data_IF_898576556031
#
_entry.id   IF_898576556031
#
_cell.length_a   1.000
_cell.length_b   1.000
_cell.length_c   1.000
_cell.angle_alpha   90.00
_cell.angle_beta   90.00
_cell.angle_gamma   90.00
#
_symmetry.space_group_name_H-M   'P 1'
#
loop_
_entity.id
_entity.type
_entity.pdbx_description
1 polymer ?
#
# COMPACT_ATOMS: atom_id res chain seq x y z
N UNK A 1 15.55 21.89 10.84
CA UNK A 1 15.22 22.02 9.39
C UNK A 1 13.52 21.56 8.97
N UNK A 2 13.22 20.37 9.35
CA UNK A 2 11.57 20.07 9.33
C UNK A 2 10.89 20.91 10.37
N UNK A 3 10.91 21.70 11.50
CA UNK A 3 10.12 22.51 12.22
C UNK A 3 10.06 23.63 11.36
N UNK A 4 11.03 23.87 10.80
CA UNK A 4 11.20 25.43 9.51
C UNK A 4 9.86 25.21 8.37
N UNK A 5 9.80 23.84 7.92
CA UNK A 5 9.13 23.91 6.86
C UNK A 5 7.27 23.52 7.35
N UNK A 6 7.05 23.09 8.96
CA UNK A 6 6.13 22.87 8.74
C UNK A 6 5.23 23.81 8.97
N UNK A 7 6.00 25.22 9.53
CA UNK A 7 6.00 26.42 10.06
C UNK A 7 5.03 27.10 8.73
N UNK A 8 5.98 26.93 7.83
CA UNK A 8 5.72 27.48 6.44
C UNK A 8 4.37 26.82 5.78
N UNK A 9 4.11 25.30 5.82
CA UNK A 9 2.93 25.02 5.89
C UNK A 9 1.64 25.62 6.63
N UNK A 10 1.62 25.80 7.66
CA UNK A 10 0.90 26.57 8.53
C UNK A 10 0.62 27.81 7.79
N UNK A 11 1.63 28.79 7.68
CA UNK A 11 0.92 30.24 7.53
C UNK A 11 0.28 29.93 5.84
N UNK A 12 1.06 28.99 5.36
CA UNK A 12 0.59 29.04 3.80
C UNK A 12 -1.29 28.30 3.57
N UNK A 13 -1.32 27.45 4.45
CA UNK A 13 -2.55 26.83 5.13
C UNK A 13 -3.42 28.06 5.43
N UNK A 14 -2.88 29.03 6.71
CA UNK A 14 -4.04 29.87 6.93
C UNK A 14 -3.76 31.07 5.92
N UNK A 15 -3.30 31.50 4.61
CA UNK A 15 -3.50 32.39 4.13
C UNK A 15 -4.57 31.76 3.07
N UNK A 16 -4.94 30.52 2.78
CA UNK A 16 -5.55 30.01 1.86
C UNK A 16 -6.69 29.37 2.50
N UNK A 17 -6.89 29.17 3.93
CA UNK A 17 -8.15 28.28 4.42
C UNK A 17 -9.21 28.94 3.66
N UNK A 18 -10.32 29.91 4.12
CA UNK A 18 -11.30 30.42 3.32
C UNK A 18 -11.54 30.29 2.16
N UNK A 19 -10.15 30.09 1.19
CA UNK A 19 -10.93 29.84 -0.31
C UNK A 19 -10.66 27.65 -0.36
N UNK A 20 -10.04 27.49 0.65
CA UNK A 20 -10.06 25.64 0.60
C UNK A 20 -11.56 25.28 0.97
N UNK A 21 -12.15 26.35 2.37
CA UNK A 21 -13.97 26.07 3.04
C UNK A 21 -13.74 27.46 2.80
N UNK A 22 -14.79 27.88 1.75
CA UNK A 22 -15.61 28.86 1.45
C UNK A 22 -16.76 28.99 2.48
N UNK A 23 -17.75 28.00 2.85
CA UNK A 23 -18.61 28.05 4.06
C UNK A 23 -18.33 27.68 5.36
N UNK A 24 -17.13 27.28 5.87
CA UNK A 24 -16.43 26.94 7.43
C UNK A 24 -16.51 28.30 7.83
N UNK A 25 -16.79 29.47 7.26
CA UNK A 25 -17.11 30.61 8.64
C UNK A 25 -16.05 31.25 8.90
N UNK A 26 -15.21 32.26 9.83
CA UNK A 26 -14.00 33.19 9.83
C UNK A 26 -13.44 31.92 10.43
N UNK A 27 -11.97 32.20 10.01
CA UNK A 27 -10.91 31.41 10.52
C UNK A 27 -10.28 31.63 11.88
N UNK A 28 -10.40 30.78 12.87
CA UNK A 28 -9.88 31.48 14.27
C UNK A 28 -8.12 30.84 14.13
N UNK A 29 -8.01 29.31 14.09
CA UNK A 29 -6.93 29.11 13.90
C UNK A 29 -5.67 28.32 13.32
N UNK A 30 -4.93 27.83 13.08
CA UNK A 30 -4.14 26.76 12.27
C UNK A 30 -3.37 26.31 13.31
N UNK A 31 -3.15 25.11 13.63
CA UNK A 31 -2.42 24.19 15.17
C UNK A 31 -1.97 22.56 14.44
N UNK A 32 -0.96 22.35 14.69
CA UNK A 32 -0.59 20.96 15.01
C UNK A 32 -1.05 20.34 16.18
N UNK A 33 -1.85 19.31 15.56
CA UNK A 33 -2.62 18.21 17.14
C UNK A 33 -2.04 16.74 17.00
N UNK A 34 -0.59 17.13 15.74
CA UNK A 34 0.15 15.57 16.38
C UNK A 34 1.06 15.08 15.12
N UNK A 35 1.61 14.75 15.31
CA UNK A 35 2.97 13.82 14.16
C UNK A 35 2.92 12.61 14.09
N UNK A 36 3.47 12.18 13.20
CA UNK A 36 3.86 10.59 13.57
C UNK A 36 5.69 10.97 12.09
N UNK A 37 6.43 10.25 12.91
CA UNK A 37 7.56 9.85 12.45
C UNK A 37 7.82 8.58 11.65
N UNK A 38 7.78 9.00 10.23
CA UNK A 38 8.50 7.34 9.53
C UNK A 38 9.95 7.53 9.15
N UNK A 39 10.19 5.93 8.93
CA UNK A 39 11.91 6.49 7.99
C UNK A 39 12.06 7.33 7.02
N UNK A 40 11.55 7.74 6.42
CA UNK A 40 11.82 8.77 4.94
C UNK A 40 10.96 10.19 5.36
N UNK A 41 9.75 10.39 5.63
CA UNK A 41 9.35 11.59 5.75
C UNK A 41 8.29 11.57 7.28
N UNK A 42 7.62 12.83 7.59
CA UNK A 42 7.06 12.85 9.13
C UNK A 42 5.39 12.92 8.60
N UNK A 43 4.55 12.68 9.28
CA UNK A 43 2.82 12.98 9.26
C UNK A 43 2.56 13.95 9.99
N UNK A 44 2.52 15.10 9.62
CA UNK A 44 1.66 16.01 10.38
C UNK A 44 0.19 16.23 10.54
N UNK A 45 -0.78 16.21 11.76
CA UNK A 45 -1.60 16.63 11.62
C UNK A 45 -2.12 17.47 12.00
N UNK A 46 -2.88 18.50 11.25
CA UNK A 46 -2.77 19.81 11.64
C UNK A 46 -4.73 19.98 11.36
N UNK A 47 -5.04 20.46 12.39
CA UNK A 47 -6.43 20.92 12.57
C UNK A 47 -6.18 22.81 12.25
N UNK A 48 -7.76 23.06 11.20
CA UNK A 48 -7.78 24.57 10.84
C UNK A 48 -9.34 24.37 11.72
N UNK A 49 -9.34 25.59 12.76
CA UNK A 49 -10.15 25.82 13.19
C UNK A 49 -11.09 26.94 12.86
N UNK A 50 -12.52 26.74 12.39
CA UNK A 50 -13.03 28.36 11.85
C UNK A 50 -14.25 28.40 13.18
N UNK A 51 -15.02 29.09 12.54
CA UNK A 51 -16.28 29.75 13.75
C UNK A 51 -17.20 28.67 13.90
N UNK A 52 -17.55 27.75 12.29
CA UNK A 52 -18.51 26.65 12.38
C UNK A 52 -17.62 25.40 12.28
N UNK A 53 -16.86 25.21 12.89
CA UNK A 53 -15.95 23.94 13.05
C UNK A 53 -14.45 23.48 12.91
N UNK A 54 -14.46 22.56 12.52
CA UNK A 54 -13.15 22.44 12.37
C UNK A 54 -12.41 21.43 11.04
N UNK A 55 -11.97 21.59 10.45
CA UNK A 55 -10.91 20.88 9.19
C UNK A 55 -9.58 19.99 9.58
N UNK A 56 -9.77 18.79 8.85
CA UNK A 56 -8.34 17.78 10.01
C UNK A 56 -7.86 18.40 8.34
N UNK A 57 -6.54 18.38 8.27
CA UNK A 57 -5.27 18.27 7.57
C UNK A 57 -4.00 17.02 7.56
N UNK A 58 -3.70 16.51 6.93
CA UNK A 58 -2.46 15.84 6.41
C UNK A 58 -1.07 16.10 6.19
N UNK A 59 -0.41 16.73 6.40
CA UNK A 59 1.35 16.81 5.88
C UNK A 59 2.09 16.45 6.01
N UNK A 60 2.40 15.39 4.81
CA UNK A 60 3.49 14.65 4.44
C UNK A 60 4.44 15.26 3.93
N UNK A 61 5.51 15.74 4.83
CA UNK A 61 6.85 16.33 4.94
C UNK A 61 8.18 15.19 4.90
N UNK A 62 8.75 15.27 3.67
CA UNK A 62 9.71 14.18 3.35
C UNK A 62 11.05 15.10 3.82
N UNK A 63 11.95 14.10 4.73
CA UNK A 63 13.33 14.05 5.09
C UNK A 63 14.37 14.04 3.89
N UNK A 64 15.16 15.20 3.96
CA UNK A 64 16.32 15.40 3.39
C UNK A 64 17.55 14.62 3.28
N UNK A 65 17.48 13.92 4.60
CA UNK A 65 18.64 13.29 4.89
C UNK A 65 19.11 11.74 4.09
N UNK A 66 17.98 11.40 3.11
CA UNK A 66 18.21 10.26 2.20
C UNK A 66 18.46 10.69 0.70
N UNK A 67 17.89 12.03 0.05
CA UNK A 67 17.85 12.17 -1.41
C UNK A 67 18.44 13.91 -1.61
N UNK A 68 18.69 14.49 -0.34
CA UNK A 68 19.02 16.22 -0.77
C UNK A 68 17.79 16.55 -1.10
N UNK A 69 17.69 18.31 -0.69
CA UNK A 69 16.81 19.06 -0.97
C UNK A 69 15.94 18.16 -2.05
N UNK A 70 16.70 18.83 -3.28
CA UNK A 70 16.07 18.55 -4.68
C UNK A 70 15.27 17.31 -4.87
N UNK A 71 15.62 16.05 -4.22
CA UNK A 71 15.09 14.92 -4.42
C UNK A 71 13.98 14.67 -3.44
N UNK A 72 13.73 15.51 -2.43
CA UNK A 72 12.55 15.65 -1.45
C UNK A 72 11.76 16.36 -2.51
N UNK A 73 11.86 17.30 -2.66
CA UNK A 73 10.84 18.39 -3.67
C UNK A 73 10.55 17.66 -5.08
N UNK A 74 11.50 16.61 -5.59
CA UNK A 74 10.83 15.82 -6.88
C UNK A 74 9.94 14.94 -6.65
N UNK A 75 10.16 13.74 -5.40
CA UNK A 75 9.10 13.21 -4.88
C UNK A 75 7.70 13.71 -4.05
N UNK A 76 7.79 14.96 -3.72
CA UNK A 76 6.34 15.47 -2.96
C UNK A 76 6.05 15.89 -4.45
N UNK A 77 6.44 16.50 -5.86
CA UNK A 77 6.38 16.96 -6.83
C UNK A 77 5.20 15.73 -7.20
N UNK A 78 5.97 14.80 -7.54
CA UNK A 78 5.51 13.46 -8.24
C UNK A 78 4.74 12.90 -7.38
N UNK A 79 4.37 12.85 -6.22
CA UNK A 79 3.01 12.48 -5.28
C UNK A 79 1.88 13.24 -5.61
N UNK A 80 2.40 14.46 -4.90
CA UNK A 80 1.22 15.88 -5.28
C UNK A 80 0.56 15.84 -6.64
N UNK A 81 0.79 15.32 -7.69
CA UNK A 81 0.75 15.26 -9.09
C UNK A 81 -0.35 13.97 -9.18
N UNK A 82 -0.01 12.81 -8.58
CA UNK A 82 -0.68 11.81 -8.65
C UNK A 82 -1.69 11.44 -7.83
N UNK A 83 -1.59 12.61 -7.16
CA UNK A 83 -2.98 12.42 -6.07
C UNK A 83 -3.89 13.27 -6.46
N UNK A 84 -3.09 14.28 -7.30
CA UNK A 84 -4.10 15.35 -8.09
C UNK A 84 -5.14 14.37 -8.98
N UNK A 85 -4.02 13.86 -9.68
CA UNK A 85 -4.88 13.04 -10.97
C UNK A 85 -5.93 11.73 -10.69
N UNK A 86 -5.41 11.31 -9.25
CA UNK A 86 -6.34 10.55 -8.71
C UNK A 86 -7.61 10.75 -7.98
N UNK A 87 -7.57 12.11 -7.73
CA UNK A 87 -8.86 12.99 -7.10
C UNK A 87 -9.32 13.15 -8.22
N UNK A 88 -8.81 13.66 -9.37
CA UNK A 88 -10.15 13.90 -10.56
C UNK A 88 -10.63 13.23 -10.95
N UNK A 89 -9.91 11.98 -11.21
CA UNK A 89 -10.53 11.13 -11.58
C UNK A 89 -12.16 9.79 -10.97
N UNK A 90 -11.54 9.94 -9.57
CA UNK A 90 -12.99 9.73 -8.62
C UNK A 90 -13.92 10.47 -8.74
N UNK A 91 -13.65 12.30 -8.53
CA UNK A 91 -14.40 13.48 -8.43
C UNK A 91 -15.19 13.27 -9.70
N UNK A 92 -14.73 13.11 -10.96
CA UNK A 92 -15.62 13.12 -12.13
C UNK A 92 -16.16 11.45 -12.11
N UNK A 93 -16.17 10.64 -11.69
CA UNK A 93 -17.00 9.09 -11.13
C UNK A 93 -17.52 9.19 -9.83
N UNK A 94 -17.89 9.99 -9.30
CA UNK A 94 -18.65 10.13 -8.11
C UNK A 94 -18.26 9.00 -7.10
N UNK A 95 -16.54 8.92 -7.10
CA UNK A 95 -16.40 7.83 -6.14
C UNK A 95 -15.19 8.67 -5.00
N UNK A 96 -15.34 7.56 -4.16
CA UNK A 96 -14.88 8.77 -2.50
C UNK A 96 -13.81 7.98 -2.41
N UNK A 97 -12.94 7.97 -1.04
CA UNK A 97 -11.75 6.89 -1.05
C UNK A 97 -10.57 8.17 -1.25
N UNK A 98 -10.36 9.04 -1.95
CA UNK A 98 -9.19 9.50 -2.45
C UNK A 98 -8.88 11.10 -1.20
N UNK A 99 -8.29 11.46 -0.72
CA UNK A 99 -8.14 12.87 -0.20
C UNK A 99 -8.30 13.47 -0.50
N UNK A 100 -9.18 15.15 -0.45
CA UNK A 100 -9.02 16.31 -1.44
C UNK A 100 -7.39 17.09 -1.44
N UNK A 101 -6.53 16.98 -2.51
CA UNK A 101 -5.41 17.69 -2.33
C UNK A 101 -5.73 19.28 -2.06
N UNK A 102 -4.97 20.10 -1.22
CA UNK A 102 -4.48 21.48 -0.76
C UNK A 102 -4.55 22.06 -0.88
N UNK A 103 -3.15 21.96 -2.44
CA UNK A 103 -2.57 22.84 -2.82
C UNK A 103 -1.16 21.96 -2.93
N UNK A 104 -0.03 22.63 -4.07
CA UNK A 104 0.57 22.61 -4.62
C UNK A 104 2.16 23.33 -2.70
N UNK A 105 2.35 22.28 -2.48
CA UNK A 105 3.71 22.19 -1.65
C UNK A 105 4.81 21.87 -1.78
N UNK A 106 5.04 20.92 -2.79
CA UNK A 106 6.46 20.73 -3.46
C UNK A 106 7.55 21.61 -3.08
N UNK A 107 7.50 22.46 -3.13
CA UNK A 107 9.01 23.41 -3.12
C UNK A 107 9.06 23.47 -1.39
N UNK A 108 8.42 22.94 -0.75
CA UNK A 108 8.57 22.67 0.53
C UNK A 108 9.07 21.16 0.93
N UNK A 109 8.92 20.64 -0.44
CA UNK A 109 9.29 19.24 -0.17
C UNK A 109 8.11 18.39 0.42
N UNK A 110 6.43 19.02 0.86
CA UNK A 110 5.51 18.38 0.97
C UNK A 110 4.95 18.02 0.40
N UNK A 111 3.50 16.76 1.08
CA UNK A 111 1.96 16.85 0.20
C UNK A 111 1.08 17.24 1.47
N UNK A 112 -0.08 17.85 0.75
CA UNK A 112 -0.93 18.55 2.41
C UNK A 112 -1.97 17.95 1.58
N UNK A 113 -2.99 17.28 2.15
CA UNK A 113 -4.28 17.10 1.52
C UNK A 113 -5.15 16.73 3.09
N UNK A 114 -6.55 16.61 2.19
CA UNK A 114 -7.88 16.58 3.25
C UNK A 114 -7.00 15.13 4.58
N UNK A 115 -7.19 14.87 5.64
CA UNK A 115 -6.46 13.89 6.42
C UNK A 115 -8.07 13.07 6.42
N UNK A 116 -7.84 11.82 5.81
CA UNK A 116 -8.68 10.19 6.06
C UNK A 116 -8.86 9.99 7.37
N UNK A 117 -9.67 10.14 8.29
CA UNK A 117 -10.19 9.80 9.96
C UNK A 117 -10.50 8.59 9.79
N UNK A 118 -9.39 7.71 10.43
CA UNK A 118 -9.70 5.74 10.55
C UNK A 118 -8.26 5.49 11.30
N UNK A 119 -8.64 4.09 10.93
CA UNK A 119 -7.54 3.00 11.37
C UNK A 119 -6.86 2.21 10.10
N UNK A 120 -5.58 2.67 9.80
CA UNK A 120 -5.33 1.43 8.74
C UNK A 120 -5.80 0.13 9.38
N UNK A 121 -6.00 -0.51 7.96
CA UNK A 121 -6.55 -1.65 7.82
C UNK A 121 -5.47 -2.93 8.10
N UNK A 122 -4.30 -2.54 8.58
CA UNK A 122 -3.55 -3.35 9.13
C UNK A 122 -3.36 -3.34 10.34
N UNK A 123 -3.55 -2.41 11.13
CA UNK A 123 -4.08 -2.23 12.62
C UNK A 123 -5.13 -3.62 13.02
N UNK A 124 -6.25 -3.04 12.12
CA UNK A 124 -6.78 -3.79 12.65
C UNK A 124 -6.89 -5.83 12.39
N UNK A 125 -6.50 -5.83 10.98
CA UNK A 125 -5.72 -7.06 10.98
C UNK A 125 -5.22 -7.76 11.91
N UNK A 126 -4.21 -7.04 12.20
CA UNK A 126 -3.21 -7.72 13.33
C UNK A 126 -4.11 -7.05 14.88
N UNK A 127 -4.75 -6.92 15.39
CA UNK A 127 -5.53 -6.83 16.17
C UNK A 127 -6.19 -8.00 16.56
N UNK A 128 -6.79 -8.44 15.51
CA UNK A 128 -7.75 -9.78 14.62
C UNK A 128 -6.75 -10.96 15.01
N UNK A 129 -5.97 -10.97 14.06
CA UNK A 129 -4.88 -12.26 14.17
C UNK A 129 -4.54 -12.19 15.83
N UNK A 130 -3.37 -11.44 16.08
CA UNK A 130 -3.31 -11.84 17.44
C UNK A 130 -3.79 -11.76 18.81
N UNK A 131 -5.25 -11.16 18.88
CA UNK A 131 -6.41 -11.29 20.19
C UNK A 131 -7.86 -11.70 19.36
N UNK A 132 -7.97 -12.59 18.48
CA UNK A 132 -9.00 -13.13 18.43
C UNK A 132 -10.44 -12.89 19.18
N UNK A 133 -10.21 -12.77 20.15
CA UNK A 133 -11.49 -12.89 21.23
C UNK A 133 -12.01 -11.47 21.42
N UNK A 134 -11.55 -10.65 20.71
CA UNK A 134 -11.19 -8.85 21.43
C UNK A 134 -11.48 -7.91 20.16
N UNK A 135 -11.62 -8.88 19.09
CA UNK A 135 -11.47 -8.07 17.33
C UNK A 135 -13.07 -8.87 17.15
N UNK A 136 -13.79 -7.22 15.98
CA UNK A 136 -15.10 -8.05 15.35
C UNK A 136 -14.60 -8.35 13.77
N UNK A 137 -14.69 -9.56 14.19
CA UNK A 137 -14.33 -10.27 12.62
C UNK A 137 -14.99 -9.88 11.79
N UNK A 138 -16.31 -10.03 12.01
CA UNK A 138 -17.82 -9.51 10.55
C UNK A 138 -17.21 -7.89 9.95
N UNK A 139 -16.66 -7.22 10.79
CA UNK A 139 -15.96 -5.47 10.66
C UNK A 139 -15.29 -5.26 10.11
N UNK A 140 -14.00 -6.81 10.15
CA UNK A 140 -12.79 -6.77 9.40
C UNK A 140 -12.91 -7.54 7.85
N UNK A 141 -13.64 -8.32 8.42
CA UNK A 141 -14.01 -9.02 6.54
C UNK A 141 -14.97 -8.29 5.68
N UNK A 142 -16.02 -7.14 6.02
CA UNK A 142 -16.39 -6.19 5.58
C UNK A 142 -15.58 -5.03 4.77
N UNK A 143 -14.26 -4.76 5.83
CA UNK A 143 -13.62 -3.66 5.28
C UNK A 143 -12.56 -4.40 4.65
N UNK A 144 -12.01 -5.78 4.35
CA UNK A 144 -11.26 -5.80 3.60
C UNK A 144 -12.14 -5.97 2.19
N UNK A 145 -13.72 -6.31 2.15
CA UNK A 145 -14.31 -5.95 0.91
C UNK A 145 -14.35 -5.17 0.33
N UNK A 146 -14.47 -4.21 1.32
CA UNK A 146 -14.12 -2.63 1.05
C UNK A 146 -13.20 -2.10 0.12
N UNK A 147 -12.26 -2.50 0.74
CA UNK A 147 -10.94 -1.93 -0.22
C UNK A 147 -10.73 -3.44 -1.46
N UNK A 148 -11.30 -4.27 -1.80
CA UNK A 148 -11.38 -4.90 -3.19
C UNK A 148 -12.50 -4.00 -4.04
N UNK A 149 -13.18 -3.72 -3.73
CA UNK A 149 -14.23 -2.98 -4.55
C UNK A 149 -13.77 -1.85 -5.00
N UNK A 150 -13.20 -0.90 -3.79
CA UNK A 150 -12.28 0.01 -3.48
C UNK A 150 -11.05 0.30 -5.14
N UNK A 151 -10.36 -1.04 -4.93
CA UNK A 151 -9.60 -1.01 -6.05
C UNK A 151 -9.71 -1.21 -7.08
N UNK A 152 -10.34 -2.52 -7.34
CA UNK A 152 -11.62 -2.70 -8.40
C UNK A 152 -12.35 -1.08 -9.24
N UNK A 153 -13.01 -0.34 -8.35
CA UNK A 153 -13.29 0.95 -9.01
C UNK A 153 -12.38 1.76 -9.39
N UNK A 154 -11.51 2.04 -8.68
CA UNK A 154 -10.20 2.35 -9.26
C UNK A 154 -9.63 2.27 -10.31
N UNK A 155 -9.22 0.85 -10.40
CA UNK A 155 -8.79 0.41 -11.53
C UNK A 155 -9.38 0.60 -12.54
N UNK A 156 -10.99 0.60 -12.79
CA UNK A 156 -11.89 0.44 -13.64
C UNK A 156 -12.34 2.47 -13.97
N UNK A 157 -11.95 2.81 -13.17
CA UNK A 157 -12.14 4.26 -13.40
C UNK A 157 -10.84 4.73 -14.43
N UNK A 158 -9.69 4.24 -14.28
CA UNK A 158 -8.88 4.63 -14.75
C UNK A 158 -7.84 3.14 -16.23
N UNK A 159 -9.19 2.63 -16.44
CA UNK A 159 -8.49 1.51 -17.58
C UNK A 159 -8.21 2.24 -18.33
N UNK A 160 -7.45 1.57 -19.18
CA UNK A 160 -6.39 1.48 -20.44
C UNK A 160 -6.70 0.76 -21.03
N UNK A 161 -6.18 0.28 -22.34
CA UNK A 161 -5.41 -0.70 -23.22
C UNK A 161 -4.86 -1.97 -22.43
N UNK A 162 -5.28 -3.48 -22.09
CA UNK A 162 -4.47 -4.13 -21.46
C UNK A 162 -2.98 -4.38 -22.15
N UNK A 163 -2.30 -4.61 -21.48
CA UNK A 163 -1.16 -5.15 -21.92
C UNK A 163 -0.47 -6.40 -22.39
N UNK A 164 0.06 -6.43 -23.54
CA UNK A 164 0.42 -7.79 -23.49
C UNK A 164 1.28 -8.41 -22.17
N UNK A 165 1.12 -9.89 -21.99
CA UNK A 165 1.48 -10.67 -20.84
C UNK A 165 2.54 -11.79 -21.66
N UNK A 166 3.88 -11.35 -21.25
CA UNK A 166 4.38 -12.44 -21.22
C UNK A 166 5.15 -13.81 -20.23
N UNK A 167 4.06 -14.68 -20.11
CA UNK A 167 4.89 -15.77 -19.05
C UNK A 167 6.48 -16.24 -18.73
N UNK A 168 6.89 -15.84 -19.87
CA UNK A 168 8.71 -16.45 -19.60
C UNK A 168 9.53 -15.21 -19.17
N UNK A 169 9.01 -13.95 -19.34
CA UNK A 169 9.64 -12.69 -18.71
C UNK A 169 9.24 -12.70 -17.21
N UNK A 170 8.31 -12.78 -16.48
CA UNK A 170 7.60 -13.57 -15.45
C UNK A 170 8.26 -14.21 -14.11
N UNK A 171 8.44 -15.52 -15.15
CA UNK A 171 9.88 -16.66 -14.89
C UNK A 171 11.05 -16.27 -14.59
N UNK A 172 11.06 -15.56 -15.49
CA UNK A 172 12.64 -14.94 -16.00
C UNK A 172 13.18 -14.22 -14.19
N UNK A 173 11.87 -13.14 -13.83
CA UNK A 173 12.40 -11.88 -13.10
C UNK A 173 11.98 -13.21 -11.63
N UNK A 174 11.10 -14.13 -11.75
CA UNK A 174 10.98 -14.85 -10.28
C UNK A 174 12.25 -15.77 -10.25
N UNK A 175 12.88 -16.28 -11.56
CA UNK A 175 14.39 -16.76 -11.35
C UNK A 175 15.29 -16.03 -10.57
N UNK A 176 15.67 -14.92 -11.33
CA UNK A 176 16.38 -13.76 -10.60
C UNK A 176 16.46 -13.62 -9.47
N UNK A 177 14.82 -13.31 -8.47
CA UNK A 177 14.86 -12.77 -6.94
C UNK A 177 15.15 -14.25 -6.75
N UNK A 178 14.46 -16.05 -7.20
CA UNK A 178 14.48 -17.03 -6.19
C UNK A 178 16.51 -17.15 -6.38
N UNK A 179 17.51 -16.30 -7.66
CA UNK A 179 18.72 -16.54 -6.84
C UNK A 179 19.28 -15.60 -6.15
N UNK A 180 18.96 -14.61 -6.14
CA UNK A 180 18.76 -13.47 -4.64
C UNK A 180 18.69 -14.03 -3.67
N UNK A 181 17.13 -14.86 -3.52
CA UNK A 181 16.77 -15.14 -2.10
C UNK A 181 17.57 -16.50 -1.35
N UNK A 182 18.67 -17.29 -2.70
CA UNK A 182 19.18 -18.13 -2.06
C UNK A 182 20.40 -17.63 -1.62
N UNK A 183 21.20 -16.90 -1.68
CA UNK A 183 22.63 -16.08 -1.30
C UNK A 183 21.67 -15.72 0.06
N UNK A 184 20.59 -15.44 0.50
CA UNK A 184 20.17 -15.11 1.43
C UNK A 184 19.53 -15.98 2.62
N UNK A 185 19.87 -17.48 2.38
CA UNK A 185 19.68 -18.48 2.65
C UNK A 185 18.21 -19.14 2.59
N UNK A 186 17.58 -18.90 1.27
CA UNK A 186 16.41 -19.76 1.06
C UNK A 186 16.82 -21.14 0.01
N UNK A 187 16.32 -22.20 0.91
CA UNK A 187 16.57 -23.73 -0.13
C UNK A 187 16.04 -24.09 -1.43
N UNK A 188 17.20 -24.75 -2.08
CA UNK A 188 17.10 -25.30 -2.86
C UNK A 188 15.39 -25.54 -3.61
N UNK A 189 15.25 -26.27 -2.76
CA UNK A 189 13.62 -26.93 -2.64
C UNK A 189 12.21 -26.11 -2.52
N UNK A 190 12.62 -25.20 -1.65
CA UNK A 190 11.64 -24.13 -1.82
C UNK A 190 11.78 -23.38 -3.42
N UNK A 191 12.97 -22.95 -3.57
CA UNK A 191 13.18 -22.57 -4.97
C UNK A 191 12.59 -23.29 -6.16
N UNK A 192 12.70 -24.70 -6.11
CA UNK A 192 12.46 -25.71 -7.15
C UNK A 192 10.55 -25.76 -7.22
N UNK A 193 9.84 -25.73 -6.01
CA UNK A 193 8.56 -25.86 -5.66
C UNK A 193 7.84 -24.68 -5.95
N UNK A 194 9.07 -23.26 -6.08
CA UNK A 194 8.05 -22.02 -6.18
C UNK A 194 8.57 -21.98 -7.85
N UNK A 195 9.06 -22.36 -8.67
CA UNK A 195 9.85 -22.25 -9.97
C UNK A 195 8.70 -23.15 -10.80
N UNK A 196 8.43 -24.50 -10.65
CA UNK A 196 8.10 -25.25 -11.16
C UNK A 196 6.35 -25.45 -10.76
N UNK A 197 6.30 -25.01 -9.78
CA UNK A 197 4.56 -24.60 -9.81
C UNK A 197 4.35 -23.13 -10.33
N UNK A 198 5.17 -21.86 -10.57
CA UNK A 198 4.83 -20.55 -11.31
C UNK A 198 4.71 -21.02 -12.55
N UNK A 199 5.41 -21.97 -13.35
CA UNK A 199 5.57 -23.00 -14.80
C UNK A 199 4.28 -23.75 -15.01
N UNK A 200 3.42 -24.30 -13.92
CA UNK A 200 2.51 -25.46 -14.07
C UNK A 200 1.31 -24.00 -13.83
N UNK A 201 1.08 -22.91 -13.37
CA UNK A 201 0.47 -21.85 -13.18
C UNK A 201 0.01 -21.27 -13.93
N UNK A 202 1.00 -20.47 -15.17
CA UNK A 202 1.61 -20.14 -16.10
C UNK A 202 1.16 -20.17 -17.61
N UNK A 203 1.00 -21.87 -17.60
CA UNK A 203 0.74 -22.77 -18.83
C UNK A 203 -0.45 -22.36 -19.03
N UNK A 204 -1.34 -22.27 -18.40
CA UNK A 204 -2.65 -21.97 -19.02
C UNK A 204 -3.27 -20.54 -18.68
N UNK A 205 -2.21 -19.65 -18.78
CA UNK A 205 -2.27 -17.77 -18.39
C UNK A 205 -3.00 -17.40 -19.89
N UNK A 206 -3.49 -15.66 -19.05
CA UNK A 206 -3.80 -15.26 -20.40
C UNK A 206 -2.68 -14.48 -21.06
N UNK A 207 -2.55 -14.21 -22.12
CA UNK A 207 -1.75 -13.11 -22.82
C UNK A 207 -1.81 -11.97 -23.12
N UNK A 208 -2.72 -11.55 -21.71
CA UNK A 208 -2.92 -9.96 -21.99
C UNK A 208 -3.21 -10.00 -20.25
N UNK A 209 -3.10 -8.56 -19.49
CA UNK A 209 -3.34 -8.35 -18.17
C UNK A 209 -4.26 -6.95 -18.78
N UNK A 210 -5.12 -6.81 -17.63
CA UNK A 210 -5.77 -5.42 -17.50
C UNK A 210 -4.79 -4.30 -17.19
N UNK A 211 -4.68 -3.52 -17.98
CA UNK A 211 -3.64 -2.12 -17.17
C UNK A 211 -5.06 -0.93 -17.07
N UNK A 212 -4.07 -0.12 -16.10
CA UNK A 212 -4.85 0.66 -15.37
C UNK A 212 -3.51 1.94 -14.71
N UNK A 213 -3.84 2.68 -13.98
CA UNK A 213 -3.83 3.23 -12.78
C UNK A 213 -2.90 1.88 -12.16
N UNK A 214 -2.27 2.29 -11.89
CA UNK A 214 -1.46 1.80 -10.47
C UNK A 214 -0.80 2.47 -9.31
N UNK A 215 -1.31 1.82 -8.02
CA UNK A 215 -0.62 2.40 -6.80
C UNK A 215 0.84 2.11 -6.58
N UNK A 216 1.08 0.95 -6.97
CA UNK A 216 2.62 0.37 -6.60
C UNK A 216 3.04 0.36 -5.04
N UNK A 217 2.11 0.56 -4.49
CA UNK A 217 2.37 0.57 -2.84
C UNK A 217 0.81 0.66 -2.14
N UNK A 218 -0.32 -0.48 -2.85
CA UNK A 218 -1.33 -0.82 -2.22
C UNK A 218 -1.56 -2.19 -1.43
N UNK A 219 -1.07 -1.11 -0.02
CA UNK A 219 -1.39 -2.11 1.22
C UNK A 219 -1.92 -1.97 2.08
N UNK A 220 -2.37 -3.07 3.11
CA UNK A 220 -3.36 -2.76 3.99
C UNK A 220 -2.91 -1.50 5.58
N UNK A 221 -1.52 -0.90 4.73
CA UNK A 221 -1.28 -0.12 5.67
C UNK A 221 -1.54 1.36 5.20
N UNK A 222 -1.87 1.58 3.96
CA UNK A 222 -2.02 2.47 2.99
C UNK A 222 -3.64 2.76 3.30
N UNK A 223 -4.46 1.35 3.41
CA UNK A 223 -6.06 1.22 3.58
C UNK A 223 -6.47 1.78 4.69
N UNK A 224 -6.92 2.90 5.07
CA UNK A 224 -7.50 3.87 6.23
C UNK A 224 -9.19 3.16 6.28
N UNK A 225 -9.43 2.77 7.15
CA UNK A 225 -10.76 2.13 7.57
C UNK A 225 -11.34 3.56 7.87
N UNK A 226 -12.77 3.98 7.33
CA UNK A 226 -13.36 5.26 7.76
C UNK A 226 -15.24 4.59 8.28
N UNK A 227 -15.83 5.59 8.64
CA UNK A 227 -17.58 5.18 8.98
C UNK A 227 -18.01 5.12 7.40
N UNK A 228 -17.72 5.55 6.82
CA UNK A 228 -18.20 5.46 4.94
C UNK A 228 -17.95 4.88 4.32
N UNK A 229 -16.33 3.82 4.66
CA UNK A 229 -15.31 3.30 3.93
C UNK A 229 -14.34 3.02 3.65
N UNK A 230 -13.76 3.10 3.18
CA UNK A 230 -12.27 3.16 2.73
C UNK A 230 -11.39 4.07 2.17
N UNK A 231 -10.53 4.38 2.45
CA UNK A 231 -9.69 5.75 1.49
C UNK A 231 -8.42 5.13 1.86
N UNK A 232 -7.79 5.61 0.82
CA UNK A 232 -6.21 5.21 0.39
C UNK A 232 -5.07 6.57 0.74
N UNK A 233 -4.28 6.44 1.21
CA UNK A 233 -3.33 7.38 1.23
C UNK A 233 -2.21 6.66 0.77
N UNK A 234 -1.14 7.43 0.36
CA UNK A 234 0.55 7.36 -0.31
C UNK A 234 0.44 7.32 -1.75
N UNK A 235 0.51 8.28 -2.68
CA UNK A 235 0.31 8.12 -3.83
C UNK A 235 1.85 8.16 -4.74
N UNK A 236 2.54 8.12 -3.45
CA UNK A 236 4.41 8.62 -4.14
C UNK A 236 4.81 7.35 -5.47
N UNK A 237 4.79 6.39 -5.10
CA UNK A 237 4.78 5.02 -5.92
C UNK A 237 3.46 4.85 -7.33
N UNK A 238 2.55 5.53 -7.49
CA UNK A 238 1.73 5.70 -8.04
C UNK A 238 2.49 5.69 -9.51
N UNK A 239 2.11 4.85 -10.41
CA UNK A 239 2.21 5.17 -12.04
C UNK A 239 0.35 5.28 -12.62
N UNK A 240 0.50 6.09 -14.33
CA UNK A 240 -0.97 6.09 -14.96
C UNK A 240 -0.92 5.24 -15.20
N UNK A 241 -0.07 4.39 -15.59
CA UNK A 241 0.01 3.14 -16.45
C UNK A 241 0.60 2.08 -15.86
N UNK A 242 -0.27 0.60 -15.94
CA UNK A 242 0.66 -0.62 -15.16
C UNK A 242 -0.44 -1.54 -15.02
N UNK A 243 0.26 -2.70 -14.90
CA UNK A 243 -0.15 -4.32 -14.53
C UNK A 243 -1.14 -3.74 -13.61
N UNK A 244 -2.86 -3.56 -13.44
CA UNK A 244 -3.35 -3.86 -12.58
C UNK A 244 -3.73 -4.89 -11.33
N UNK A 245 -2.96 -5.84 -11.52
CA UNK A 245 -2.69 -7.12 -10.79
C UNK A 245 -1.40 -7.04 -10.03
N UNK A 246 -0.79 -6.44 -10.10
CA UNK A 246 0.43 -5.48 -9.34
C UNK A 246 0.20 -5.02 -7.75
N UNK A 247 -1.45 -4.54 -7.89
CA UNK A 247 -1.62 -3.99 -6.84
C UNK A 247 -2.71 -4.60 -5.82
N UNK A 248 -2.85 -5.57 -6.29
CA UNK A 248 -3.67 -6.75 -5.87
C UNK A 248 -2.64 -7.99 -5.59
N UNK A 249 -1.91 -8.13 -5.77
CA UNK A 249 -0.78 -8.72 -5.50
C UNK A 249 -0.10 -8.74 -4.62
N UNK A 250 0.18 -7.20 -4.45
CA UNK A 250 0.88 -6.39 -3.22
C UNK A 250 0.06 -6.47 -1.90
N UNK A 251 -1.33 -6.03 -2.13
CA UNK A 251 -2.31 -6.41 -1.16
C UNK A 251 -2.23 -7.97 -0.65
N UNK A 252 -2.68 -8.83 -1.28
CA UNK A 252 -2.34 -10.07 -1.29
C UNK A 252 -1.07 -10.67 -0.11
N UNK A 253 -0.25 -10.34 -0.66
CA UNK A 253 1.47 -10.43 -0.22
C UNK A 253 1.29 -9.58 1.45
N UNK A 254 1.24 -8.65 1.56
CA UNK A 254 1.33 -7.72 2.30
C UNK A 254 0.31 -8.45 3.86
N UNK A 255 -0.85 -9.13 3.29
CA UNK A 255 -1.98 -9.44 4.36
C UNK A 255 -0.99 -10.86 4.63
N UNK A 256 -0.21 -11.66 3.59
CA UNK A 256 0.29 -12.77 3.89
C UNK A 256 1.38 -12.74 4.64
N UNK A 257 2.20 -11.87 4.81
CA UNK A 257 3.09 -11.26 5.50
C UNK A 257 3.37 -11.12 6.86
N UNK A 258 2.02 -10.95 7.26
CA UNK A 258 1.62 -10.70 8.57
C UNK A 258 1.81 -11.70 9.53
N UNK A 259 1.91 -13.36 8.76
CA UNK A 259 2.10 -14.84 9.25
C UNK A 259 3.17 -15.05 9.73
N UNK A 260 4.05 -14.28 9.80
CA UNK A 260 5.74 -13.95 10.54
C UNK A 260 5.45 -14.24 11.26
N UNK A 261 4.81 -13.38 12.08
CA UNK A 261 4.58 -12.98 13.62
C UNK A 261 4.10 -14.12 14.77
N UNK A 262 4.81 -14.64 15.11
CA UNK A 262 4.35 -15.71 16.25
C UNK A 262 2.99 -15.66 17.04
N UNK A 263 2.02 -16.27 16.77
CA UNK A 263 1.06 -16.71 16.91
C UNK A 263 -0.32 -15.68 16.28
N UNK A 264 0.29 -15.52 15.09
CA UNK A 264 -1.09 -14.93 14.04
C UNK A 264 -1.56 -16.25 13.36
N UNK A 265 -3.18 -15.50 13.85
CA UNK A 265 -4.38 -16.28 13.17
C UNK A 265 -4.32 -16.40 11.74
N UNK A 266 -3.36 -17.74 11.04
CA UNK A 266 -3.42 -18.00 9.43
C UNK A 266 -5.07 -17.26 9.14
N UNK A 267 -5.98 -18.11 9.84
CA UNK A 267 -7.36 -17.71 9.18
C UNK A 267 -8.06 -16.72 9.20
N UNK A 268 -7.35 -16.12 10.24
CA UNK A 268 -7.81 -14.05 9.91
C UNK A 268 -7.29 -13.88 8.29
N UNK A 269 -6.29 -14.02 8.39
CA UNK A 269 -5.44 -13.53 7.06
C UNK A 269 -6.00 -14.08 6.27
N UNK A 270 -6.38 -15.53 5.99
CA UNK A 270 -6.98 -16.15 4.57
C UNK A 270 -8.22 -15.31 4.31
N UNK A 271 -9.22 -15.00 5.38
CA UNK A 271 -10.46 -14.54 5.25
C UNK A 271 -10.41 -12.85 4.90
N UNK A 272 -9.82 -12.27 5.41
CA UNK A 272 -9.18 -11.13 4.31
C UNK A 272 -9.15 -11.41 2.97
N UNK A 273 -8.25 -12.29 2.85
CA UNK A 273 -7.63 -12.29 1.34
C UNK A 273 -8.72 -12.57 0.51
N UNK A 274 -9.37 -13.58 1.10
CA UNK A 274 -10.57 -14.25 -0.14
C UNK A 274 -11.87 -13.09 -0.03
N UNK A 275 -12.15 -12.38 0.85
CA UNK A 275 -12.91 -11.51 0.94
C UNK A 275 -12.57 -9.93 0.24
N UNK A 276 -11.42 -9.65 0.44
CA UNK A 276 -10.60 -8.82 -0.55
C UNK A 276 -10.62 -9.65 -2.16
N UNK A 277 -10.24 -10.57 -2.27
CA UNK A 277 -10.22 -10.76 -3.95
C UNK A 277 -11.65 -11.07 -4.30
N UNK A 278 -12.52 -11.59 -3.60
CA UNK A 278 -13.60 -12.04 -4.16
C UNK A 278 -15.05 -10.65 -4.25
N UNK A 279 -14.29 -9.34 -3.66
CA UNK A 279 -15.01 -8.00 -3.98
C UNK A 279 -13.97 -7.22 -4.84
N UNK A 280 -12.65 -7.53 -5.35
CA UNK A 280 -12.15 -7.51 -6.51
C UNK A 280 -13.06 -7.97 -7.68
N UNK A 281 -13.20 -9.24 -7.40
CA UNK A 281 -13.84 -10.15 -8.28
C UNK A 281 -12.58 -11.06 -9.70
N UNK A 282 -11.38 -11.09 -9.31
CA UNK A 282 -10.80 -12.22 -10.01
C UNK A 282 -11.12 -13.22 -10.37
N UNK A 283 -11.04 -13.87 -11.36
CA UNK A 283 -11.79 -14.98 -12.15
C UNK A 283 -10.64 -15.98 -11.85
N UNK A 284 -11.12 -17.46 -11.69
CA UNK A 284 -9.98 -18.40 -11.80
C UNK A 284 -8.90 -18.62 -12.31
N UNK A 285 -8.57 -18.15 -13.71
CA UNK A 285 -7.80 -17.55 -14.64
C UNK A 285 -6.74 -16.95 -14.03
N UNK A 286 -7.47 -15.63 -13.86
CA UNK A 286 -6.72 -14.51 -13.05
C UNK A 286 -6.00 -14.90 -11.73
N UNK A 287 -6.58 -15.33 -10.82
CA UNK A 287 -6.18 -15.99 -9.54
C UNK A 287 -4.68 -16.82 -10.00
N UNK A 288 -4.74 -17.80 -10.89
CA UNK A 288 -3.44 -18.39 -11.30
C UNK A 288 -2.13 -17.43 -11.12
N UNK A 289 -2.27 -16.79 -12.20
CA UNK A 289 -1.34 -15.35 -12.32
C UNK A 289 -0.84 -14.65 -10.86
N UNK A 290 -2.08 -14.31 -10.37
CA UNK A 290 -2.49 -13.47 -8.55
C UNK A 290 -1.22 -14.09 -8.40
N UNK A 291 -1.34 -15.95 -7.83
CA UNK A 291 -0.43 -16.43 -6.97
C UNK A 291 0.35 -16.50 -7.18
N UNK A 292 1.22 -16.35 -8.34
CA UNK A 292 2.78 -15.98 -9.15
C UNK A 292 2.99 -14.71 -8.64
N UNK A 293 2.29 -14.02 -8.91
CA UNK A 293 3.04 -12.40 -8.69
C UNK A 293 2.68 -12.27 -7.39
N UNK A 294 2.35 -12.93 -6.10
CA UNK A 294 2.36 -12.78 -4.78
C UNK A 294 3.17 -13.09 -4.54
N UNK A 295 3.51 -14.33 -4.85
CA UNK A 295 5.04 -14.92 -4.69
C UNK A 295 6.02 -13.81 -4.79
N UNK A 296 6.18 -13.58 -6.08
CA UNK A 296 7.16 -12.13 -6.41
C UNK A 296 7.26 -11.72 -5.39
N UNK A 297 5.98 -10.90 -5.23
CA UNK A 297 6.34 -9.90 -4.16
C UNK A 297 6.74 -10.16 -2.86
N UNK A 298 6.18 -11.46 -2.44
CA UNK A 298 7.09 -11.94 -1.38
C UNK A 298 8.53 -12.34 -1.04
N UNK A 299 8.78 -12.96 -2.50
CA UNK A 299 10.30 -12.80 -2.58
C UNK A 299 11.14 -11.71 -2.52
N UNK A 300 10.69 -10.52 -3.49
CA UNK A 300 11.30 -9.28 -2.59
C UNK A 300 11.04 -8.61 -1.82
N UNK A 301 9.76 -8.91 -0.59
CA UNK A 301 10.24 -8.72 0.42
C UNK A 301 11.61 -9.12 1.41
N UNK A 302 11.17 -10.89 1.03
CA UNK A 302 12.44 -11.35 1.44
C UNK A 302 13.46 -10.94 1.53
N UNK A 303 14.04 -10.56 0.06
CA UNK A 303 15.66 -10.29 -0.53
C UNK A 303 15.77 -8.64 -0.15
N UNK A 304 14.57 -7.78 -0.21
CA UNK A 304 15.19 -6.35 0.81
C UNK A 304 15.01 -6.57 1.81
N UNK A 305 14.72 -7.46 2.87
CA UNK A 305 14.51 -7.46 4.62
C UNK A 305 15.84 -7.28 4.92
N UNK A 306 16.67 -7.69 4.66
CA UNK A 306 18.45 -7.93 4.97
C UNK A 306 19.08 -7.01 4.72
N UNK A 307 18.67 -5.76 3.30
CA UNK A 307 19.50 -4.66 3.38
C UNK A 307 19.67 -3.15 4.47
N UNK A 308 18.51 -3.46 5.88
CA UNK A 308 18.36 -2.72 6.72
C UNK A 308 19.42 -2.45 7.27
N UNK A 309 20.26 -1.70 6.95
CA UNK A 309 21.65 -1.58 7.61
C UNK A 309 21.87 -1.22 9.14
N UNK A 310 20.58 -0.93 9.64
CA UNK A 310 20.99 -0.19 11.08
C UNK A 310 20.28 -1.48 12.40
N UNK A 311 19.33 -2.69 11.76
CA UNK A 311 19.62 -3.19 12.65
C UNK A 311 20.29 -4.29 13.48
N UNK A 312 20.09 -4.57 14.82
CA UNK A 312 21.19 -4.96 15.67
C UNK A 312 21.42 -6.49 14.81
N UNK A 313 22.20 -7.07 15.07
CA UNK A 313 22.57 -8.34 14.67
C UNK A 313 21.24 -9.50 15.29
N UNK A 314 21.04 -9.66 15.79
CA UNK A 314 19.63 -10.61 16.52
C UNK A 314 18.29 -10.65 15.47
N UNK A 315 18.26 -8.87 15.26
CA UNK A 315 17.04 -8.56 14.36
C UNK A 315 17.27 -9.70 13.10
N UNK A 316 18.37 -8.97 12.85
CA UNK A 316 18.64 -9.85 10.95
C UNK A 316 18.52 -11.47 11.00
N UNK A 317 19.20 -11.95 12.59
CA UNK A 317 19.03 -13.75 12.26
C UNK A 317 17.29 -13.75 12.54
N UNK A 318 16.99 -13.23 13.73
CA UNK A 318 15.54 -13.48 13.92
C UNK A 318 14.82 -13.08 12.78
N UNK A 319 14.89 -12.27 11.42
CA UNK A 319 14.12 -11.73 10.62
C UNK A 319 14.42 -13.20 9.75
N UNK A 320 16.05 -13.44 9.35
CA UNK A 320 16.10 -14.58 8.12
C UNK A 320 15.53 -15.93 8.69
N UNK A 321 15.60 -15.97 9.81
CA UNK A 321 15.32 -17.44 10.38
C UNK A 321 13.51 -17.23 9.88
N UNK A 322 12.57 -16.13 10.43
CA UNK A 322 11.32 -16.37 10.54
C UNK A 322 10.91 -16.12 8.81
N UNK A 323 11.89 -15.56 8.26
CA UNK A 323 10.92 -15.00 7.56
C UNK A 323 11.38 -16.18 5.99
N UNK A 324 12.47 -16.68 6.42
CA UNK A 324 12.76 -18.26 5.74
C UNK A 324 12.15 -19.46 5.73
N UNK A 325 11.60 -19.77 6.88
CA UNK A 325 10.42 -20.74 7.19
C UNK A 325 8.92 -20.01 6.63
N UNK A 326 9.14 -19.11 6.72
CA UNK A 326 7.11 -18.02 6.22
C UNK A 326 7.55 -18.72 4.90
N UNK A 327 8.74 -17.96 3.76
CA UNK A 327 8.72 -18.10 2.48
C UNK A 327 8.16 -20.31 2.01
N UNK A 328 8.97 -20.73 2.60
CA UNK A 328 9.21 -21.87 2.87
C UNK A 328 7.60 -22.33 2.46
N UNK A 329 6.74 -22.55 3.58
CA UNK A 329 5.42 -22.50 4.01
C UNK A 329 4.60 -21.89 3.12
N UNK A 330 4.81 -20.79 2.74
CA UNK A 330 3.80 -19.87 1.39
C UNK A 330 4.26 -20.39 0.33
N UNK A 331 5.29 -21.15 -0.08
CA UNK A 331 5.95 -21.71 -1.61
C UNK A 331 4.82 -23.12 -1.59
N UNK A 332 4.94 -23.80 -0.69
CA UNK A 332 4.36 -25.33 -0.32
C UNK A 332 2.77 -25.42 -0.42
N UNK A 333 2.04 -23.93 -0.19
CA UNK A 333 0.68 -23.86 0.15
C UNK A 333 0.34 -22.87 -1.07
N UNK A 334 0.92 -21.91 -1.93
CA UNK A 334 0.39 -21.43 -3.39
C UNK A 334 0.70 -22.05 -4.14
N UNK A 335 2.26 -22.59 -4.33
CA UNK A 335 2.54 -23.41 -5.35
C UNK A 335 2.61 -24.41 -5.67
N UNK A 336 2.08 -25.35 -4.51
CA UNK A 336 2.14 -26.88 -4.99
C UNK A 336 1.17 -27.08 -5.82
N UNK A 337 1.10 -27.97 -6.95
CA UNK A 337 0.04 -28.52 -8.05
C UNK A 337 -0.94 -29.00 -7.51
N UNK A 338 -0.99 -29.42 -6.57
CA UNK A 338 -2.04 -30.26 -5.23
C UNK A 338 -2.89 -29.15 -5.09
N UNK A 339 -2.94 -28.22 -4.99
CA UNK A 339 -3.63 -26.87 -4.34
C UNK A 339 -4.79 -26.25 -4.59
#
# INVERSE_FOLDING_TARGET
MAENVIDQIQAELRNSALQLYPNAGELRNVRIVGHTPKTDHFIYDVCIDFANGSERVAAKVYRSSKCGQQGVRAIAKTENENLGYAYSVFEKKDLAGIPRPLGDFSTFGAVVSEKISGLPLQSIIMKAALLPGFADHGGLVASARKAGEWLRSFHKATADMPEPFDPEVLLSDLESLCVNCRGEGLDDAAIRTILTGARHLLSRGKRALPSSAVLNDFTPLNVIVCESGVGITDYARMARRGPSFGDVAMFMASVEALEKYPFCNRSITGQVQDAFLEAYGANSSEQAILRVLKMRVLLSMFARGRNVKESAVRKKVMWANVMKRFIQQAAQRSMSPAA
#
